data_IF_473784066886
#
_entry.id   IF_473784066886
#
_cell.length_a   1.000
_cell.length_b   1.000
_cell.length_c   1.000
_cell.angle_alpha   90.00
_cell.angle_beta   90.00
_cell.angle_gamma   90.00
#
_symmetry.space_group_name_H-M   'P 1'
#
loop_
_entity.id
_entity.type
_entity.pdbx_description
1 polymer ?
#
# COMPACT_ATOMS: atom_id res chain seq x y z
N UNK A 1 30.21 5.69 -15.09
CA UNK A 1 28.73 5.18 -15.35
C UNK A 1 27.45 5.12 -15.15
N UNK A 2 27.11 6.44 -15.76
CA UNK A 2 25.68 7.16 -15.24
C UNK A 2 24.07 6.03 -14.73
N UNK A 3 24.08 6.08 -13.45
CA UNK A 3 23.23 5.13 -13.16
C UNK A 3 21.63 5.60 -13.69
N UNK A 4 21.11 4.39 -14.43
CA UNK A 4 19.48 4.90 -15.23
C UNK A 4 18.68 5.57 -13.88
N UNK A 5 18.15 6.46 -14.42
CA UNK A 5 16.75 6.98 -13.84
C UNK A 5 15.90 6.44 -14.79
N UNK A 6 14.40 6.22 -13.81
CA UNK A 6 13.26 6.10 -14.02
C UNK A 6 12.78 7.38 -14.71
N UNK A 7 12.08 7.42 -16.09
CA UNK A 7 11.38 8.34 -16.49
C UNK A 7 10.33 8.89 -15.72
N UNK A 8 10.28 10.43 -16.38
CA UNK A 8 9.06 10.96 -15.13
C UNK A 8 7.38 10.55 -15.42
N UNK A 9 7.17 9.70 -16.53
CA UNK A 9 5.87 9.22 -16.86
C UNK A 9 5.74 7.99 -15.69
N UNK A 10 6.59 7.18 -15.86
CA UNK A 10 6.82 6.09 -14.82
C UNK A 10 6.88 6.57 -13.44
N UNK A 11 7.38 7.17 -12.78
CA UNK A 11 7.05 8.08 -11.77
C UNK A 11 6.10 8.49 -11.19
N UNK A 12 5.14 8.85 -11.97
CA UNK A 12 3.80 9.41 -11.94
C UNK A 12 3.40 7.89 -11.56
N UNK A 13 3.10 7.34 -13.18
CA UNK A 13 2.32 5.94 -13.18
C UNK A 13 2.41 5.53 -11.80
N UNK A 14 3.34 4.92 -11.08
CA UNK A 14 3.95 4.37 -9.55
C UNK A 14 3.25 5.19 -8.97
N UNK A 15 3.71 6.40 -8.63
CA UNK A 15 2.69 6.84 -7.72
C UNK A 15 1.12 6.90 -7.84
N UNK A 16 0.87 7.12 -9.25
CA UNK A 16 -0.55 6.87 -8.67
C UNK A 16 -1.56 5.43 -8.47
N UNK A 17 -0.02 4.39 -8.45
CA UNK A 17 -0.66 3.35 -8.34
C UNK A 17 -0.89 3.10 -6.36
N UNK A 18 0.10 3.50 -6.00
CA UNK A 18 -0.15 4.01 -4.28
C UNK A 18 -0.81 4.96 -4.11
N UNK A 19 -1.02 5.76 -4.64
CA UNK A 19 -2.62 6.69 -4.31
C UNK A 19 -3.59 5.51 -4.60
N UNK A 20 -3.71 4.83 -5.56
CA UNK A 20 -5.30 4.05 -5.67
C UNK A 20 -4.95 3.16 -4.26
N UNK A 21 -4.43 2.08 -4.14
CA UNK A 21 -3.85 1.73 -3.30
C UNK A 21 -4.76 2.02 -2.15
N UNK A 22 -4.31 3.38 -1.60
CA UNK A 22 -4.60 4.44 0.12
C UNK A 22 -6.43 4.53 -0.46
N UNK A 23 -6.30 4.88 -1.67
CA UNK A 23 -7.97 5.71 -2.24
C UNK A 23 -8.67 4.22 -1.92
N UNK A 24 -8.56 3.04 -2.43
CA UNK A 24 -9.09 1.74 -2.31
C UNK A 24 -9.51 1.10 -1.02
N UNK A 25 -8.34 1.07 -0.04
CA UNK A 25 -8.86 0.89 1.24
C UNK A 25 -9.68 2.22 2.29
N UNK A 26 -9.28 3.30 2.02
CA UNK A 26 -10.24 4.57 2.51
C UNK A 26 -11.79 4.73 2.16
N UNK A 27 -11.65 4.26 0.76
CA UNK A 27 -13.42 4.42 0.64
C UNK A 27 -13.63 2.86 0.36
N UNK A 28 -13.15 2.21 1.05
CA UNK A 28 -13.46 0.75 0.72
C UNK A 28 -14.09 0.27 -0.50
N UNK A 29 -13.27 0.52 -1.51
CA UNK A 29 -13.22 -0.03 -3.07
C UNK A 29 -12.63 -1.11 -3.28
N UNK A 30 -12.61 -2.45 -2.98
CA UNK A 30 -12.32 -3.31 -3.02
C UNK A 30 -11.67 -3.76 -4.65
N UNK A 31 -12.59 -3.21 -5.48
CA UNK A 31 -11.86 -3.58 -6.81
C UNK A 31 -10.94 -2.49 -7.42
N UNK A 32 -11.01 -1.48 -6.88
CA UNK A 32 -10.18 -0.23 -6.79
C UNK A 32 -8.92 -0.77 -6.30
N UNK A 33 -8.80 -0.93 -5.15
CA UNK A 33 -7.69 -1.92 -4.36
C UNK A 33 -7.03 -2.65 -5.20
N UNK A 34 -7.63 -3.94 -5.32
CA UNK A 34 -7.89 -4.96 -6.04
C UNK A 34 -6.26 -4.35 -7.66
N UNK A 35 -6.48 -3.74 -8.46
CA UNK A 35 -6.51 -2.98 -9.35
C UNK A 35 -4.58 -3.01 -9.35
N UNK A 36 -4.23 -2.59 -8.37
CA UNK A 36 -3.49 -2.54 -7.83
C UNK A 36 -1.91 -3.55 -8.12
N UNK A 37 -2.09 -5.14 -8.09
CA UNK A 37 -1.43 -5.81 -7.22
C UNK A 37 -1.53 -7.01 -8.66
N UNK A 38 -0.61 -7.27 -9.21
CA UNK A 38 -0.33 -8.71 -9.77
C UNK A 38 -1.25 -9.81 -10.05
N UNK A 39 -1.94 -10.54 -10.83
CA UNK A 39 -2.27 -11.61 -10.15
C UNK A 39 -1.75 -12.81 -9.23
N UNK A 40 -0.55 -13.00 -9.54
CA UNK A 40 0.60 -13.23 -8.63
C UNK A 40 0.90 -13.48 -7.45
N UNK A 41 0.65 -11.80 -7.43
CA UNK A 41 1.75 -11.09 -6.44
C UNK A 41 1.93 -11.64 -4.79
N UNK A 42 2.87 -11.22 -4.47
CA UNK A 42 3.66 -11.50 -3.00
C UNK A 42 3.25 -10.26 -2.01
N UNK A 43 2.90 -10.55 -1.17
CA UNK A 43 2.68 -9.40 0.16
C UNK A 43 3.07 -10.03 1.10
N UNK A 44 4.13 -9.47 2.28
CA UNK A 44 4.56 -9.53 3.39
C UNK A 44 4.10 -8.03 4.11
N UNK A 45 3.51 -8.73 5.04
CA UNK A 45 2.90 -7.52 6.06
C UNK A 45 3.36 -8.00 7.61
N UNK A 46 4.82 -8.57 7.64
CA UNK A 46 5.25 -9.22 8.78
C UNK A 46 4.42 -9.95 9.66
N UNK A 47 4.13 -9.81 10.65
CA UNK A 47 3.48 -10.61 11.95
C UNK A 47 2.20 -10.35 11.99
N UNK A 48 1.79 -9.52 11.02
CA UNK A 48 0.53 -8.90 10.32
C UNK A 48 -0.05 -10.71 9.17
N UNK A 49 1.01 -10.90 8.37
CA UNK A 49 0.80 -11.96 7.68
C UNK A 49 1.40 -11.55 6.68
N UNK A 50 1.41 -12.99 5.40
CA UNK A 50 1.46 -13.32 4.26
C UNK A 50 0.82 -13.31 3.40
N UNK A 51 0.56 -13.22 2.28
CA UNK A 51 -0.63 -12.94 1.24
C UNK A 51 0.07 -13.35 -0.31
N UNK A 52 -0.34 -14.35 -0.77
CA UNK A 52 -0.09 -14.76 -2.68
C UNK A 52 -1.19 -14.52 -2.99
N UNK A 53 -1.19 -13.65 -4.28
CA UNK A 53 -2.30 -13.42 -4.85
C UNK A 53 -3.27 -12.51 -4.44
N UNK A 54 -3.54 -11.40 -5.81
CA UNK A 54 -4.50 -10.33 -5.86
C UNK A 54 -5.94 -10.52 -4.96
N UNK A 55 -6.43 -11.86 -5.64
CA UNK A 55 -7.31 -12.22 -4.57
C UNK A 55 -7.42 -12.54 -3.07
N UNK A 56 -6.39 -12.99 -2.52
CA UNK A 56 -5.70 -13.39 -1.34
C UNK A 56 -5.66 -11.84 -0.57
N UNK A 57 -4.56 -11.11 -1.10
CA UNK A 57 -4.66 -9.88 -0.21
C UNK A 57 -6.28 -9.06 0.05
N UNK A 58 -6.59 -8.76 -1.01
CA UNK A 58 -8.26 -8.66 -1.10
C UNK A 58 -8.74 -8.82 -0.51
N UNK A 59 -8.91 -10.02 -0.50
CA UNK A 59 -10.28 -10.57 0.70
C UNK A 59 -9.61 -9.94 2.06
N UNK A 60 -8.43 -10.14 2.48
CA UNK A 60 -7.80 -9.90 3.66
C UNK A 60 -7.79 -8.67 4.32
N UNK A 61 -7.79 -8.28 2.78
CA UNK A 61 -7.75 -6.12 3.68
C UNK A 61 -9.29 -5.83 3.57
N UNK A 62 -10.33 -6.02 3.14
CA UNK A 62 -11.81 -6.37 2.81
C UNK A 62 -12.44 -6.56 4.26
N UNK A 63 -11.73 -7.81 4.70
CA UNK A 63 -12.13 -8.78 5.96
C UNK A 63 -11.63 -7.54 7.34
N UNK A 64 -10.42 -7.54 7.44
CA UNK A 64 -10.04 -6.56 8.18
C UNK A 64 -10.68 -5.19 8.48
N UNK A 65 -11.39 -4.30 7.38
CA UNK A 65 -11.55 -3.07 7.54
C UNK A 65 -12.95 -3.58 7.96
N UNK A 66 -13.55 -4.24 7.74
CA UNK A 66 -15.16 -4.57 7.77
C UNK A 66 -16.05 -4.30 9.01
N UNK A 67 -15.21 -3.76 10.14
CA UNK A 67 -15.77 -3.28 11.34
C UNK A 67 -15.07 -1.90 11.61
N UNK A 68 -13.95 -1.60 10.44
CA UNK A 68 -13.62 -0.09 11.18
C UNK A 68 -14.30 0.86 10.88
N UNK A 69 -14.00 2.12 11.20
CA UNK A 69 -14.42 3.51 10.88
C UNK A 69 -13.55 4.08 10.01
N UNK A 70 -13.39 5.22 9.81
CA UNK A 70 -12.10 5.97 8.76
C UNK A 70 -10.87 5.66 9.17
N UNK A 71 -10.63 5.53 8.12
CA UNK A 71 -9.31 5.41 7.80
C UNK A 71 -8.20 6.16 6.79
N UNK A 72 -7.47 6.63 7.02
CA UNK A 72 -6.51 7.42 6.20
C UNK A 72 -5.08 6.89 5.90
N UNK A 73 -4.56 6.46 4.60
CA UNK A 73 -3.45 6.17 4.29
C UNK A 73 -2.63 7.10 3.54
N UNK A 74 -1.78 7.66 3.95
CA UNK A 74 -1.03 8.78 3.81
C UNK A 74 0.46 8.03 3.16
N UNK A 75 0.72 8.16 1.47
CA UNK A 75 1.93 7.35 1.38
C UNK A 75 2.96 8.52 0.61
N UNK A 76 3.88 8.68 1.45
CA UNK A 76 4.81 9.71 0.44
C UNK A 76 6.36 9.11 0.50
N UNK A 77 7.19 10.19 0.75
CA UNK A 77 8.33 10.03 -0.01
C UNK A 77 8.92 8.88 -0.88
N UNK A 78 8.40 9.08 -2.23
CA UNK A 78 9.51 7.59 -3.07
C UNK A 78 10.34 7.62 -3.31
N UNK A 79 10.81 6.72 -2.98
CA UNK A 79 12.16 6.56 -4.06
C UNK A 79 12.05 5.49 -4.71
N UNK A 80 12.16 5.98 -6.12
CA UNK A 80 11.95 5.09 -7.13
C UNK A 80 13.66 4.64 -7.75
N UNK A 81 13.55 3.45 -8.37
CA UNK A 81 14.78 2.96 -8.84
C UNK A 81 14.11 2.19 -9.89
N UNK A 82 15.14 2.37 -10.96
CA UNK A 82 14.75 0.83 -11.84
C UNK A 82 15.17 -0.92 -10.95
N UNK A 83 14.80 -1.81 -11.28
CA UNK A 83 14.91 -2.80 -10.60
C UNK A 83 14.76 -4.19 -11.77
N UNK A 84 15.73 -4.84 -12.32
CA UNK A 84 15.20 -6.01 -13.30
C UNK A 84 14.90 -4.81 -14.92
N UNK A 85 13.63 -5.91 -15.13
CA UNK A 85 12.78 -5.73 -15.97
C UNK A 85 11.59 -4.15 -15.59
N UNK A 86 11.51 -4.50 -14.85
CA UNK A 86 10.66 -3.06 -13.81
C UNK A 86 11.12 -2.17 -12.81
N UNK A 87 10.33 -2.02 -11.95
CA UNK A 87 11.06 -0.55 -10.60
C UNK A 87 10.73 -1.36 -9.45
N UNK A 88 12.05 -0.56 -8.59
CA UNK A 88 11.41 -0.51 -7.45
C UNK A 88 11.09 0.93 -6.49
N UNK A 89 10.54 0.29 -5.66
CA UNK A 89 10.26 2.03 -4.70
C UNK A 89 10.08 1.48 -3.42
N UNK A 90 10.50 2.60 -2.47
CA UNK A 90 10.38 2.38 -1.08
C UNK A 90 9.71 3.83 -1.07
N UNK A 91 8.46 3.65 -0.40
CA UNK A 91 7.49 4.72 0.35
C UNK A 91 6.97 4.46 1.53
N UNK A 92 6.85 5.76 2.05
CA UNK A 92 6.58 5.80 4.13
C UNK A 92 4.87 5.55 3.88
N UNK A 93 4.50 5.37 4.82
CA UNK A 93 3.09 5.10 4.91
C UNK A 93 2.76 5.67 6.31
N UNK A 94 2.00 6.12 6.41
CA UNK A 94 1.24 6.83 8.13
C UNK A 94 0.08 6.55 7.69
N UNK A 95 -0.37 5.49 8.29
CA UNK A 95 -2.18 5.03 8.46
C UNK A 95 -2.64 5.25 9.91
N UNK A 96 -3.61 5.97 9.64
CA UNK A 96 -4.62 6.08 10.80
C UNK A 96 -6.13 4.97 10.68
N UNK A 97 -6.58 3.62 11.57
CA UNK A 97 -7.76 3.11 11.73
C UNK A 97 -7.96 3.25 12.54
N UNK A 98 -9.59 4.05 12.59
CA UNK A 98 -10.10 4.00 13.18
C UNK A 98 -11.42 3.11 13.72
N UNK A 99 -11.80 2.68 14.95
CA UNK A 99 -12.89 1.96 15.20
C UNK A 99 -14.36 2.35 14.71
N UNK A 100 -15.02 1.59 14.49
CA UNK A 100 -16.41 1.99 14.31
C UNK A 100 -16.98 3.04 14.70
N UNK A 101 -16.40 3.66 16.29
CA UNK A 101 -17.49 4.64 16.76
C UNK A 101 -16.42 5.87 16.44
N UNK A 102 -15.73 6.07 15.69
CA UNK A 102 -14.54 6.82 15.19
C UNK A 102 -13.83 7.85 16.32
N UNK A 103 -14.32 7.16 17.78
CA UNK A 103 -13.49 7.69 18.66
C UNK A 103 -12.09 7.56 19.24
N UNK A 104 -11.84 6.01 19.07
CA UNK A 104 -10.61 5.53 19.05
C UNK A 104 -10.00 4.73 17.95
N UNK A 105 -8.85 4.51 18.19
CA UNK A 105 -8.17 4.12 16.77
C UNK A 105 -6.68 3.72 16.99
N UNK A 106 -5.89 3.47 15.96
CA UNK A 106 -4.73 3.23 15.97
C UNK A 106 -4.14 3.40 14.78
N UNK A 107 -2.80 3.91 14.92
CA UNK A 107 -1.80 4.68 13.85
C UNK A 107 -0.90 3.64 13.69
N UNK A 108 -0.46 3.12 12.45
CA UNK A 108 0.93 2.88 11.98
C UNK A 108 1.60 3.36 10.81
N UNK A 109 2.81 3.56 11.70
CA UNK A 109 4.03 4.19 10.40
C UNK A 109 5.13 3.18 10.52
N UNK A 110 5.53 3.24 9.32
CA UNK A 110 6.66 2.05 8.28
C UNK A 110 6.77 2.60 6.77
N UNK A 111 7.39 1.79 5.87
CA UNK A 111 7.76 1.53 4.57
C UNK A 111 7.18 0.51 4.01
N UNK A 112 7.12 1.16 2.60
CA UNK A 112 6.84 -0.16 1.60
C UNK A 112 7.88 -0.06 0.89
N UNK A 113 8.38 -1.57 0.75
CA UNK A 113 9.59 -2.08 -0.28
C UNK A 113 9.08 -2.90 -1.40
N UNK A 114 8.16 -2.01 -2.74
CA UNK A 114 8.03 -2.71 -3.63
C UNK A 114 8.56 -2.82 -4.73
N UNK A 115 8.26 -4.08 -5.65
CA UNK A 115 8.58 -4.40 -7.08
C UNK A 115 7.54 -4.37 -7.53
N UNK A 116 7.81 -3.01 -8.90
CA UNK A 116 6.74 -2.57 -9.39
C UNK A 116 6.90 -3.50 -11.14
N UNK A 117 5.89 -4.14 -11.68
CA UNK A 117 5.86 -4.48 -13.15
C UNK A 117 4.93 -3.77 -14.05
N UNK A 118 5.52 -3.82 -15.42
CA UNK A 118 4.32 -2.84 -16.37
C UNK A 118 3.51 -4.50 -17.04
N UNK A 119 2.31 -4.15 -16.92
CA UNK A 119 1.34 -5.50 -17.02
C UNK A 119 0.91 -4.76 -18.80
N UNK A 120 0.04 -5.10 -18.91
CA UNK A 120 -0.75 -4.83 -20.27
C UNK A 120 -2.19 -4.17 -19.92
N UNK A 121 -2.31 -3.74 -18.25
CA UNK A 121 -3.48 -2.82 -17.48
C UNK A 121 -2.22 -2.01 -16.82
N UNK A 122 -1.33 -1.76 -17.39
CA UNK A 122 -0.01 -0.48 -16.34
C UNK A 122 0.33 -1.10 -15.40
N UNK A 123 0.88 -0.37 -14.94
CA UNK A 123 2.20 -0.67 -14.10
C UNK A 123 0.90 -1.27 -12.71
N UNK A 124 2.05 -2.73 -11.69
CA UNK A 124 1.38 -3.13 -10.88
C UNK A 124 2.21 -3.21 -9.69
N UNK A 125 1.47 -3.76 -8.68
CA UNK A 125 2.78 -3.98 -7.79
C UNK A 125 2.97 -5.62 -7.49
N UNK A 126 4.18 -6.37 -7.71
CA UNK A 126 4.17 -7.71 -7.56
C UNK A 126 4.57 -8.30 -6.95
N UNK A 127 5.63 -7.63 -5.76
CA UNK A 127 5.77 -7.65 -4.33
C UNK A 127 5.82 -6.43 -3.54
N UNK A 128 5.49 -6.79 -2.33
CA UNK A 128 5.19 -6.03 -1.52
C UNK A 128 6.06 -6.19 -0.03
N UNK A 129 6.64 -5.30 0.76
CA UNK A 129 7.16 -6.03 2.06
C UNK A 129 6.87 -4.24 2.69
N UNK A 130 6.20 -4.95 3.65
CA UNK A 130 5.93 -3.75 4.95
C UNK A 130 6.52 -3.73 5.95
N UNK A 131 7.16 -3.00 6.40
CA UNK A 131 8.27 -2.93 7.51
C UNK A 131 7.56 -1.91 8.40
N UNK A 132 7.45 -2.10 9.49
CA UNK A 132 6.46 -1.01 10.60
C UNK A 132 7.52 -0.44 11.97
N UNK A 133 7.69 0.78 11.71
CA UNK A 133 8.84 1.52 12.77
C UNK A 133 7.64 1.89 14.25
N UNK A 134 6.34 2.04 13.66
CA UNK A 134 5.28 2.65 15.09
C UNK A 134 4.09 1.87 15.13
N UNK A 135 4.10 1.52 16.33
CA UNK A 135 2.17 1.35 16.09
C UNK A 135 2.15 1.74 17.57
N UNK A 136 0.81 2.87 17.48
CA UNK A 136 0.16 3.51 18.12
C UNK A 136 -0.92 2.93 18.34
N UNK A 137 -1.13 2.96 19.39
CA UNK A 137 -3.12 1.97 19.82
C UNK A 137 -4.06 2.26 20.56
N UNK A 138 -4.08 3.84 21.30
CA UNK A 138 -4.14 4.51 21.97
C UNK A 138 -4.64 5.76 21.43
N UNK A 139 -5.32 6.10 19.99
CA UNK A 139 -5.40 7.25 19.48
C UNK A 139 -7.14 7.37 20.28
N UNK A 140 -7.21 8.92 19.93
CA UNK A 140 -8.26 9.55 20.54
C UNK A 140 -8.56 10.25 19.37
N UNK A 141 -10.38 9.90 19.24
CA UNK A 141 -10.53 11.73 18.12
C UNK A 141 -10.60 12.73 18.89
N UNK A 142 -10.41 13.87 18.02
CA UNK A 142 -9.84 15.04 18.47
C UNK A 142 -11.29 15.62 18.92
N UNK A 143 -11.76 16.61 19.84
CA UNK A 143 -12.74 17.42 20.52
C UNK A 143 -12.73 18.28 19.36
#
# INVERSE_FOLDING_TARGET
>A
MTGKTVERDVRQDIADVLVRYATGIDQRDWVLFRTCFTEDCEVDYGDIGVWRGADAITAWMEQAHAACGHTLHRITNQAIVPSGGGVAARSYVDAIVMASDNQRGARAVGYYDDAFVRTGDGWKIARRRFTRVLLQTDLRAGT
#
